data_IF_344628358330
#
_entry.id   IF_344628358330
#
_cell.length_a   1.000
_cell.length_b   1.000
_cell.length_c   1.000
_cell.angle_alpha   90.00
_cell.angle_beta   90.00
_cell.angle_gamma   90.00
#
_symmetry.space_group_name_H-M   'P 1'
#
loop_
_entity.id
_entity.type
_entity.pdbx_description
1 polymer ?
#
# COMPACT_ATOMS: atom_id res chain seq x y z
N UNK A 1 40.93 -16.04 7.82
CA UNK A 1 39.77 -15.69 6.60
C UNK A 1 39.05 -14.56 7.16
N UNK A 2 38.81 -13.74 5.84
CA UNK A 2 38.58 -12.33 6.89
C UNK A 2 36.76 -12.71 6.03
N UNK A 3 36.11 -12.33 7.52
CA UNK A 3 34.96 -12.61 7.43
C UNK A 3 34.57 -11.46 6.64
N UNK A 4 33.48 -11.66 5.51
CA UNK A 4 33.23 -10.92 4.36
C UNK A 4 31.98 -10.24 5.10
N UNK A 5 32.12 -8.62 6.12
CA UNK A 5 30.98 -8.43 6.50
C UNK A 5 29.98 -8.14 5.67
N UNK A 6 28.82 -8.87 5.61
CA UNK A 6 28.04 -8.71 4.38
C UNK A 6 27.41 -7.43 4.77
N UNK A 7 27.45 -6.67 3.68
CA UNK A 7 26.91 -5.50 3.43
C UNK A 7 25.65 -5.47 3.82
N UNK A 8 25.10 -4.53 4.46
CA UNK A 8 23.40 -4.36 5.21
C UNK A 8 22.87 -3.41 3.77
N UNK A 9 21.63 -3.54 3.79
CA UNK A 9 20.96 -2.84 2.61
C UNK A 9 20.93 -1.31 2.74
N UNK A 10 21.58 -0.63 1.83
CA UNK A 10 21.72 1.23 1.94
C UNK A 10 19.86 1.88 1.96
N UNK A 11 19.42 1.25 2.03
CA UNK A 11 17.95 1.75 1.70
C UNK A 11 17.48 2.22 3.41
N UNK A 12 16.68 3.30 3.57
CA UNK A 12 16.79 4.06 4.87
C UNK A 12 15.04 4.08 4.95
N UNK A 13 14.64 3.24 5.76
CA UNK A 13 13.09 3.45 6.00
C UNK A 13 12.44 3.56 7.31
N UNK A 14 13.65 5.07 7.61
CA UNK A 14 13.15 5.74 8.79
C UNK A 14 11.93 6.60 8.90
N UNK A 15 11.20 7.03 7.85
CA UNK A 15 10.07 6.98 7.06
C UNK A 15 8.80 6.40 7.24
N UNK A 16 8.72 4.78 7.50
CA UNK A 16 8.03 3.79 7.27
C UNK A 16 7.49 3.59 9.01
N UNK A 17 6.78 4.66 9.55
CA UNK A 17 6.60 4.42 11.12
C UNK A 17 5.18 4.52 11.00
N UNK A 18 3.97 4.43 9.56
CA UNK A 18 2.85 4.26 9.93
C UNK A 18 2.16 3.03 9.95
N UNK A 19 0.40 3.06 10.15
CA UNK A 19 0.16 1.71 10.22
C UNK A 19 -0.59 1.92 9.22
N UNK A 20 -0.84 0.80 8.58
CA UNK A 20 -1.67 0.67 7.21
C UNK A 20 -2.51 -0.72 7.63
N UNK A 21 -4.06 -0.66 7.01
CA UNK A 21 -4.73 -2.10 6.82
C UNK A 21 -4.68 -2.17 5.39
N UNK A 22 -4.48 -3.43 4.95
CA UNK A 22 -4.99 -3.73 3.17
C UNK A 22 -5.82 -4.33 3.58
N UNK A 23 -6.88 -4.45 2.88
CA UNK A 23 -7.88 -5.28 2.43
C UNK A 23 -7.69 -6.21 0.87
N UNK A 24 -7.98 -7.34 1.18
CA UNK A 24 -7.70 -8.11 0.02
C UNK A 24 -8.64 -8.95 -0.39
N UNK A 25 -9.12 -9.54 -1.48
CA UNK A 25 -10.03 -10.11 -2.12
C UNK A 25 -9.83 -11.20 -2.83
N UNK A 26 -9.70 -12.56 -3.04
CA UNK A 26 -9.00 -13.43 -3.87
C UNK A 26 -10.10 -13.15 -5.06
N UNK A 27 -11.19 -12.66 -5.27
CA UNK A 27 -11.74 -12.51 -6.42
C UNK A 27 -13.17 -13.97 -6.87
N UNK A 28 -12.70 -14.78 -5.40
CA UNK A 28 -14.34 -15.28 -5.25
C UNK A 28 -14.62 -15.21 -4.02
N UNK A 29 -14.52 -15.79 -2.68
CA UNK A 29 -15.21 -15.65 -1.74
C UNK A 29 -14.51 -15.12 -0.56
N UNK A 30 -13.34 -14.78 -0.15
CA UNK A 30 -12.63 -14.86 0.70
C UNK A 30 -11.99 -13.08 0.51
N UNK A 31 -12.54 -12.31 1.85
CA UNK A 31 -12.36 -11.41 1.80
C UNK A 31 -11.14 -11.37 3.42
N UNK A 32 -10.07 -10.42 3.21
CA UNK A 32 -9.23 -10.52 4.28
C UNK A 32 -8.84 -9.23 4.74
N UNK A 33 -8.18 -8.91 5.76
CA UNK A 33 -7.57 -8.18 6.30
C UNK A 33 -6.73 -7.94 7.22
N UNK A 34 -5.84 -7.04 6.52
CA UNK A 34 -4.19 -7.39 7.16
C UNK A 34 -3.78 -5.40 7.36
N UNK A 35 -3.57 -6.00 8.67
CA UNK A 35 -2.75 -4.40 9.95
C UNK A 35 -1.51 -4.40 9.47
N UNK A 36 -0.99 -3.57 9.03
CA UNK A 36 0.65 -3.65 8.52
C UNK A 36 1.37 -2.55 9.46
N UNK A 37 2.64 -2.78 10.40
CA UNK A 37 2.95 -1.49 11.26
C UNK A 37 4.09 -1.57 10.27
N UNK A 38 4.64 0.02 10.48
CA UNK A 38 6.00 0.35 9.67
C UNK A 38 5.94 0.47 8.63
N UNK A 39 4.66 1.56 7.65
CA UNK A 39 4.46 1.53 6.57
C UNK A 39 4.89 2.94 6.57
N UNK A 40 4.58 3.41 4.80
CA UNK A 40 5.14 4.35 4.78
C UNK A 40 3.70 4.81 3.95
N UNK A 41 2.29 5.52 3.60
CA UNK A 41 1.35 5.84 2.99
C UNK A 41 1.44 7.57 3.02
N UNK A 42 1.88 7.87 1.66
CA UNK A 42 1.77 9.06 0.93
C UNK A 42 0.93 9.57 -0.27
N UNK A 43 0.12 10.98 0.09
CA UNK A 43 -1.31 11.09 -0.77
C UNK A 43 -0.35 12.32 -1.46
N UNK A 44 -0.32 11.76 -3.33
CA UNK A 44 0.00 13.26 -3.70
C UNK A 44 -1.28 13.87 -4.56
N UNK A 45 -1.62 14.95 -4.60
CA UNK A 45 -2.39 15.91 -4.61
C UNK A 45 -1.64 16.16 -5.63
N UNK A 46 -2.30 15.67 -6.99
CA UNK A 46 -2.01 16.49 -8.18
C UNK A 46 -3.64 17.31 -8.46
N UNK A 47 -3.43 18.93 -8.77
CA UNK A 47 -4.35 19.22 -9.45
C UNK A 47 -4.33 19.68 -10.42
N UNK A 48 -5.04 18.60 -11.24
CA UNK A 48 -5.24 19.21 -12.76
C UNK A 48 -6.73 20.43 -12.96
N UNK A 49 -6.32 21.47 -13.78
CA UNK A 49 -7.17 22.26 -14.05
C UNK A 49 -7.58 21.78 -15.38
N UNK A 50 -8.27 21.08 -15.67
CA UNK A 50 -9.47 20.72 -16.46
C UNK A 50 -10.31 21.83 -16.85
N UNK A 51 -10.62 22.41 -18.21
CA UNK A 51 -11.85 23.34 -18.49
C UNK A 51 -12.95 22.91 -18.26
N UNK A 52 -13.66 21.85 -16.96
CA UNK A 52 -15.35 21.57 -17.06
C UNK A 52 -14.95 21.65 -15.68
N UNK A 53 -14.14 22.15 -14.53
CA UNK A 53 -13.97 21.89 -12.63
C UNK A 53 -13.31 20.66 -12.77
N UNK A 54 -12.22 21.16 -11.88
CA UNK A 54 -11.30 20.37 -11.32
C UNK A 54 -11.55 18.89 -10.74
N UNK A 55 -10.83 17.64 -11.63
CA UNK A 55 -11.03 16.78 -10.89
C UNK A 55 -9.80 16.35 -10.47
N UNK A 56 -9.72 16.05 -8.61
CA UNK A 56 -9.26 15.72 -7.86
C UNK A 56 -8.29 14.05 -8.33
N UNK A 57 -7.37 13.93 -8.65
CA UNK A 57 -7.21 12.26 -9.16
C UNK A 57 -6.24 12.37 -8.15
N UNK A 58 -6.58 11.66 -6.59
CA UNK A 58 -5.80 11.64 -5.66
C UNK A 58 -4.52 9.99 -5.65
N UNK A 59 -3.37 10.29 -6.07
CA UNK A 59 -2.50 9.52 -6.80
C UNK A 59 -1.71 9.43 -5.31
N UNK A 60 -1.40 8.19 -5.06
CA UNK A 60 -0.66 7.50 -3.65
C UNK A 60 0.70 6.71 -4.03
N UNK A 61 1.22 6.71 -2.82
CA UNK A 61 2.64 6.02 -2.72
C UNK A 61 2.51 5.25 -1.03
N UNK A 62 2.36 3.71 -1.06
CA UNK A 62 2.63 3.21 -0.72
C UNK A 62 4.10 2.17 -0.60
N UNK A 63 4.51 2.22 0.41
CA UNK A 63 6.06 1.89 0.54
C UNK A 63 5.95 0.77 2.31
N UNK A 64 6.00 -0.48 1.61
CA UNK A 64 6.06 -1.56 2.43
C UNK A 64 7.65 -2.40 2.70
N UNK A 65 8.50 -2.21 3.56
CA UNK A 65 9.54 -2.68 4.29
C UNK A 65 9.41 -4.23 4.29
N UNK A 66 10.19 -5.06 3.71
CA UNK A 66 10.02 -6.33 4.36
C UNK A 66 10.41 -7.43 3.08
N UNK A 67 10.69 -8.44 3.22
CA UNK A 67 11.33 -9.94 2.06
C UNK A 67 9.89 -10.02 1.59
N UNK A 68 8.81 -10.08 1.86
CA UNK A 68 7.03 -10.30 1.06
C UNK A 68 6.97 -9.12 0.49
N UNK A 69 5.75 -9.50 -0.41
CA UNK A 69 5.15 -8.69 -1.37
C UNK A 69 3.49 -9.07 -0.52
N UNK A 70 3.10 -7.94 0.42
CA UNK A 70 1.76 -7.96 1.14
C UNK A 70 0.40 -7.39 0.66
N UNK A 71 0.84 -7.03 -0.62
CA UNK A 71 -0.01 -6.03 -1.60
C UNK A 71 -0.10 -6.50 -2.89
N UNK A 72 -1.60 -6.84 -3.56
CA UNK A 72 -1.77 -6.99 -4.36
C UNK A 72 -2.69 -5.66 -5.76
N UNK A 73 -2.49 -6.29 -6.95
CA UNK A 73 -3.44 -4.97 -7.56
C UNK A 73 -4.86 -4.99 -7.49
N UNK A 74 -5.50 -4.32 -6.99
CA UNK A 74 -7.30 -3.89 -6.27
C UNK A 74 -7.25 -4.25 -5.16
N UNK A 75 -6.24 -4.43 -4.50
CA UNK A 75 -6.31 -4.58 -2.68
C UNK A 75 -6.56 -2.90 -2.05
N UNK A 76 -6.80 -2.77 -1.13
CA UNK A 76 -7.69 -1.80 -0.86
C UNK A 76 -6.97 -1.17 0.81
N UNK A 77 -6.23 0.31 0.35
CA UNK A 77 -5.44 0.29 1.66
C UNK A 77 -6.20 1.77 2.41
N UNK A 78 -6.18 1.47 3.57
CA UNK A 78 -6.30 2.42 4.61
C UNK A 78 -5.25 2.92 5.29
N UNK A 79 -4.90 4.15 5.73
CA UNK A 79 -3.97 4.77 6.72
C UNK A 79 -4.39 4.38 8.30
N UNK A 80 -4.22 3.74 9.46
CA UNK A 80 -4.23 3.02 10.35
C UNK A 80 -4.79 2.03 10.46
N UNK A 81 -5.28 1.76 11.63
CA UNK A 81 -6.19 0.43 11.71
C UNK A 81 -7.69 0.75 11.48
N UNK A 82 -8.10 0.05 10.00
CA UNK A 82 -9.52 -0.23 9.98
C UNK A 82 -10.77 -1.01 10.04
N UNK A 83 -11.70 -0.94 9.59
CA UNK A 83 -12.63 -2.31 10.65
C UNK A 83 -12.01 -3.46 9.66
N UNK A 84 -12.95 -4.37 10.18
CA UNK A 84 -12.88 -5.44 10.02
C UNK A 84 -13.83 -6.18 8.77
N UNK A 85 -13.57 -6.42 8.06
CA UNK A 85 -13.93 -6.99 6.64
C UNK A 85 -14.33 -8.68 6.37
N UNK A 86 -14.91 -9.24 6.52
CA UNK A 86 -15.29 -10.59 6.05
C UNK A 86 -16.38 -11.31 5.16
N UNK A 87 -16.85 -9.70 4.75
CA UNK A 87 -18.23 -10.14 3.46
C UNK A 87 -18.45 -9.68 2.60
N UNK A 88 -18.94 -9.57 1.70
CA UNK A 88 -19.22 -9.10 0.11
C UNK A 88 -19.75 -7.77 0.70
N UNK A 89 -20.55 -7.05 1.45
CA UNK A 89 -20.88 -6.11 1.84
C UNK A 89 -20.38 -5.07 2.36
N UNK A 90 -19.81 -5.51 3.51
CA UNK A 90 -18.28 -4.83 3.83
C UNK A 90 -17.25 -4.55 2.88
N UNK A 91 -16.71 -5.22 2.21
CA UNK A 91 -16.41 -4.69 0.74
C UNK A 91 -16.64 -3.79 -0.03
N UNK A 92 -17.99 -3.68 -0.14
CA UNK A 92 -18.64 -3.07 -1.15
C UNK A 92 -18.64 -1.55 -0.91
N UNK A 93 -18.85 -1.61 0.88
CA UNK A 93 -18.94 -0.81 1.65
C UNK A 93 -17.31 0.34 1.39
N UNK A 94 -15.97 -0.25 1.48
CA UNK A 94 -14.99 0.31 1.14
C UNK A 94 -15.18 0.82 -0.23
N UNK A 95 -15.24 1.97 -0.39
CA UNK A 95 -14.96 2.57 -1.41
C UNK A 95 -14.07 3.85 -0.99
N UNK A 96 -13.63 4.66 -2.09
CA UNK A 96 -12.70 6.20 -1.84
C UNK A 96 -13.99 6.86 -1.82
N UNK A 97 -15.21 6.82 -2.23
CA UNK A 97 -15.71 8.22 -2.32
C UNK A 97 -16.90 8.17 -1.08
N UNK A 98 -16.73 7.11 -0.20
CA UNK A 98 -17.48 6.46 0.70
C UNK A 98 -16.14 6.74 2.16
N UNK A 99 -14.94 6.02 2.01
CA UNK A 99 -13.77 6.33 2.91
C UNK A 99 -13.10 7.27 2.74
N UNK A 100 -12.65 8.55 3.35
CA UNK A 100 -12.04 9.42 3.12
C UNK A 100 -10.38 8.57 3.72
N UNK A 101 -9.44 8.76 2.58
CA UNK A 101 -7.65 8.03 2.61
C UNK A 101 -7.93 6.93 2.31
N UNK A 102 -9.33 6.09 1.74
CA UNK A 102 -9.06 4.70 1.22
C UNK A 102 -8.49 5.09 0.29
N UNK A 103 -7.60 4.12 -0.49
CA UNK A 103 -7.14 4.19 -1.97
C UNK A 103 -7.05 2.91 -2.45
N UNK A 104 -7.37 2.59 -3.90
CA UNK A 104 -7.40 1.26 -4.54
C UNK A 104 -5.70 1.10 -5.16
N UNK A 105 -5.46 -0.25 -5.01
CA UNK A 105 -3.58 -0.75 -5.59
C UNK A 105 -4.02 -0.77 -7.00
N UNK A 106 -3.43 0.51 -7.95
CA UNK A 106 -3.35 -0.10 -9.58
C UNK A 106 -2.03 -1.06 -9.80
N UNK A 107 -0.92 -0.71 -9.23
CA UNK A 107 0.52 -1.18 -9.48
C UNK A 107 0.65 -1.81 -8.05
N UNK A 108 1.97 -2.51 -8.28
CA UNK A 108 2.90 -3.14 -6.98
C UNK A 108 3.99 -3.14 -7.66
N UNK A 109 5.34 -3.34 -7.38
CA UNK A 109 6.64 -3.29 -7.75
C UNK A 109 7.22 -3.55 -6.39
N UNK A 110 7.60 -4.62 -6.66
CA UNK A 110 9.03 -5.46 -5.49
C UNK A 110 10.09 -4.69 -5.67
N UNK A 111 10.65 -3.90 -4.33
CA UNK A 111 12.19 -3.54 -5.01
C UNK A 111 13.02 -4.42 -4.27
N UNK A 112 14.43 -4.56 -5.47
CA UNK A 112 15.04 -6.08 -4.55
C UNK A 112 16.61 -5.16 -4.76
N UNK A 113 17.11 -5.71 -3.70
CA UNK A 113 18.41 -5.64 -3.09
C UNK A 113 19.69 -6.76 -3.18
N UNK A 114 20.70 -7.04 -3.92
CA UNK A 114 21.55 -8.30 -3.77
C UNK A 114 20.71 -9.52 -4.50
N UNK A 115 19.38 -9.08 -5.03
CA UNK A 115 18.68 -10.04 -5.74
C UNK A 115 17.53 -10.46 -4.86
N UNK A 116 17.01 -9.93 -3.26
CA UNK A 116 16.31 -10.14 -2.55
C UNK A 116 15.72 -9.35 -2.40
N UNK A 117 14.24 -9.18 -2.30
CA UNK A 117 12.73 -8.27 -1.81
C UNK A 117 13.34 -7.61 -1.09
N UNK A 118 13.38 -6.43 -0.60
CA UNK A 118 13.59 -5.31 0.82
C UNK A 118 12.30 -4.35 0.68
N UNK A 119 11.41 -4.07 -0.06
CA UNK A 119 10.33 -3.72 0.27
C UNK A 119 9.14 -3.71 -0.99
N UNK A 120 8.23 -3.54 -0.66
CA UNK A 120 7.32 -3.15 -2.17
C UNK A 120 6.97 -1.90 -2.11
N UNK A 121 6.89 -1.21 -3.37
CA UNK A 121 6.53 0.07 -3.71
C UNK A 121 4.87 -0.75 -4.38
N UNK A 122 4.24 0.20 -3.82
CA UNK A 122 2.84 0.32 -4.28
C UNK A 122 1.84 1.58 -4.63
N UNK A 123 0.73 2.29 -5.88
CA UNK A 123 0.20 3.38 -5.97
C UNK A 123 -0.70 3.22 -7.07
N UNK A 124 -1.50 4.05 -7.07
CA UNK A 124 -2.64 4.16 -7.87
C UNK A 124 -3.37 5.72 -7.99
#
# INVERSE_FOLDING_TARGET
>A
MRALRRRKCPVDYSLCNQTVTVYHWDGAAAYTRTVIHGAFLDFKKTENVDKTGSSEVNSFLLVIPGQTVPVAVGDKVLLGEGPEVNSREGWAALIPVKVPGLVVVRYVDPKYWNGAVVHTEAGG
#
